data_IF_615529584116
#
_entry.id   IF_615529584116
#
_cell.length_a   1.000
_cell.length_b   1.000
_cell.length_c   1.000
_cell.angle_alpha   90.00
_cell.angle_beta   90.00
_cell.angle_gamma   90.00
#
_symmetry.space_group_name_H-M   'P 1'
#
loop_
_entity.id
_entity.type
_entity.pdbx_description
1 polymer ?
#
# COMPACT_ATOMS: atom_id res chain seq x y z
N UNK A 1 69.67 12.61 -38.23
CA UNK A 1 68.34 11.47 -37.36
C UNK A 1 68.49 10.30 -38.53
N UNK A 2 68.41 9.77 -37.86
CA UNK A 2 68.57 8.15 -38.28
C UNK A 2 67.18 7.86 -38.47
N UNK A 3 66.36 7.36 -39.47
CA UNK A 3 65.53 6.34 -39.88
C UNK A 3 64.93 6.09 -38.35
N UNK A 4 65.39 5.58 -37.75
CA UNK A 4 64.97 4.65 -36.42
C UNK A 4 64.51 5.83 -35.27
N UNK A 5 64.88 7.03 -35.07
CA UNK A 5 64.76 7.85 -34.00
C UNK A 5 63.15 8.42 -34.28
N UNK A 6 62.87 8.51 -35.49
CA UNK A 6 61.49 9.05 -36.29
C UNK A 6 60.63 8.36 -35.91
N UNK A 7 60.96 6.95 -36.43
CA UNK A 7 60.00 5.66 -35.70
C UNK A 7 59.51 5.61 -34.41
N UNK A 8 60.34 5.81 -33.73
CA UNK A 8 60.34 5.57 -32.39
C UNK A 8 59.32 6.59 -31.55
N UNK A 9 59.59 7.82 -31.93
CA UNK A 9 58.89 9.07 -31.91
C UNK A 9 57.55 8.77 -32.70
N UNK A 10 57.16 8.61 -33.60
CA UNK A 10 55.89 8.39 -34.05
C UNK A 10 55.07 7.65 -32.72
N UNK A 11 55.51 6.26 -32.62
CA UNK A 11 54.79 5.34 -31.95
C UNK A 11 54.56 5.70 -30.51
N UNK A 12 55.30 6.29 -30.09
CA UNK A 12 55.49 6.97 -28.90
C UNK A 12 54.23 8.17 -28.89
N UNK A 13 54.07 8.96 -30.00
CA UNK A 13 52.85 10.20 -30.46
C UNK A 13 51.84 9.01 -30.35
N UNK A 14 51.78 7.78 -30.87
CA UNK A 14 50.68 7.24 -31.24
C UNK A 14 49.85 6.87 -30.13
N UNK A 15 51.04 6.02 -28.80
CA UNK A 15 50.62 5.60 -27.35
C UNK A 15 49.84 6.85 -26.95
N UNK A 16 50.54 7.73 -26.54
CA UNK A 16 50.04 9.12 -26.33
C UNK A 16 48.69 9.08 -26.22
N UNK A 17 48.62 9.37 -27.65
CA UNK A 17 46.99 10.05 -28.29
C UNK A 17 46.05 9.14 -28.05
N UNK A 18 46.44 7.50 -28.25
CA UNK A 18 45.87 6.51 -27.49
C UNK A 18 45.31 6.47 -26.11
N UNK A 19 45.75 6.91 -25.25
CA UNK A 19 45.80 6.59 -23.62
C UNK A 19 45.12 7.66 -23.38
N UNK A 20 44.83 9.14 -24.24
CA UNK A 20 44.66 10.46 -23.81
C UNK A 20 42.98 10.04 -24.28
N UNK A 21 42.88 8.95 -25.75
CA UNK A 21 41.62 8.79 -26.27
C UNK A 21 40.86 7.88 -25.43
N UNK A 22 41.65 6.99 -24.79
CA UNK A 22 40.93 5.63 -23.55
C UNK A 22 40.71 6.35 -22.28
N UNK A 23 41.39 7.55 -21.97
CA UNK A 23 41.31 8.24 -20.93
C UNK A 23 39.84 9.09 -20.87
N UNK A 24 39.63 10.04 -21.81
CA UNK A 24 38.88 10.61 -22.43
C UNK A 24 37.18 9.40 -22.35
N UNK A 25 37.61 8.50 -22.88
CA UNK A 25 35.66 7.74 -22.96
C UNK A 25 35.96 7.15 -21.37
N UNK A 26 37.00 6.70 -20.81
CA UNK A 26 36.49 6.15 -19.46
C UNK A 26 36.20 7.76 -18.19
N UNK A 27 36.75 8.76 -18.90
CA UNK A 27 35.61 10.14 -18.54
C UNK A 27 34.09 10.15 -18.67
N UNK A 28 34.16 10.13 -19.94
CA UNK A 28 32.64 10.09 -20.76
C UNK A 28 31.75 8.89 -19.88
N UNK A 29 32.25 7.89 -20.09
CA UNK A 29 31.40 6.60 -19.56
C UNK A 29 31.15 6.31 -18.01
N UNK A 30 31.77 7.08 -17.16
CA UNK A 30 32.24 7.78 -16.13
C UNK A 30 30.47 8.45 -15.41
N UNK A 31 31.01 9.58 -16.46
CA UNK A 31 29.86 10.83 -15.71
C UNK A 31 28.51 10.18 -16.53
N UNK A 32 28.47 9.47 -17.94
CA UNK A 32 27.24 8.46 -17.92
C UNK A 32 26.49 8.08 -17.35
N UNK A 33 27.48 7.00 -16.49
CA UNK A 33 26.84 6.51 -15.37
C UNK A 33 26.70 6.61 -14.20
N UNK A 34 27.19 8.20 -13.61
CA UNK A 34 26.64 8.51 -12.52
C UNK A 34 25.25 9.64 -13.43
N UNK A 35 24.93 10.10 -14.46
CA UNK A 35 23.48 10.80 -14.74
C UNK A 35 22.82 9.25 -15.10
N UNK A 36 22.83 8.39 -15.25
CA UNK A 36 21.96 7.01 -15.11
C UNK A 36 21.50 6.56 -14.03
N UNK A 37 22.57 6.52 -12.75
CA UNK A 37 22.02 6.60 -11.94
C UNK A 37 20.93 7.37 -10.76
N UNK A 38 21.40 8.63 -11.34
CA UNK A 38 20.46 10.04 -10.60
C UNK A 38 19.41 9.80 -11.33
N UNK A 39 19.09 9.58 -12.45
CA UNK A 39 17.89 9.89 -13.08
C UNK A 39 17.19 8.42 -12.83
N UNK A 40 17.74 7.32 -12.32
CA UNK A 40 17.19 6.26 -12.07
C UNK A 40 16.56 6.10 -10.53
N UNK A 41 17.30 7.12 -9.44
CA UNK A 41 17.24 7.58 -8.21
C UNK A 41 16.04 8.53 -8.28
N UNK A 42 16.16 9.23 -9.19
CA UNK A 42 14.99 10.46 -8.97
C UNK A 42 13.69 9.47 -9.42
N UNK A 43 13.90 8.91 -10.60
CA UNK A 43 12.63 8.03 -10.70
C UNK A 43 11.76 7.12 -9.29
N UNK A 44 12.61 6.66 -8.90
CA UNK A 44 12.35 5.65 -7.68
C UNK A 44 11.87 6.89 -6.61
N UNK A 45 11.93 8.07 -6.32
CA UNK A 45 12.16 8.53 -5.63
C UNK A 45 10.58 9.56 -5.67
N UNK A 46 10.48 9.43 -6.97
CA UNK A 46 9.23 10.33 -7.98
C UNK A 46 7.76 8.79 -8.00
N UNK A 47 8.61 7.77 -7.82
CA UNK A 47 7.68 6.05 -7.62
C UNK A 47 6.95 6.17 -6.21
N UNK A 48 7.85 6.16 -5.46
CA UNK A 48 7.48 6.28 -3.78
C UNK A 48 6.68 7.27 -3.20
N UNK A 49 7.16 8.81 -3.68
CA UNK A 49 6.08 9.27 -3.51
C UNK A 49 4.59 9.01 -4.18
N UNK A 50 4.36 8.56 -5.35
CA UNK A 50 2.94 8.42 -6.13
C UNK A 50 2.76 7.30 -4.98
N UNK A 51 2.75 6.19 -4.58
CA UNK A 51 3.23 5.14 -3.62
C UNK A 51 2.83 5.76 -2.19
N UNK A 52 3.34 6.28 -1.30
CA UNK A 52 2.94 7.21 -0.71
C UNK A 52 1.72 7.69 -0.54
N UNK A 53 1.13 9.01 -1.85
CA UNK A 53 0.36 9.43 -1.94
C UNK A 53 -1.30 8.14 -2.46
N UNK A 54 -0.94 7.08 -2.85
CA UNK A 54 -1.65 6.38 -3.13
C UNK A 54 -2.03 5.31 -1.62
N UNK A 55 -1.37 5.19 -1.36
CA UNK A 55 -1.74 4.54 0.33
C UNK A 55 -2.48 5.45 1.35
N UNK A 56 -2.35 6.68 1.14
CA UNK A 56 -3.09 7.72 2.09
C UNK A 56 -4.51 8.35 1.58
N UNK A 57 -4.43 8.22 0.17
CA UNK A 57 -6.27 7.92 -0.46
C UNK A 57 -6.73 6.08 -0.11
N UNK A 58 -6.05 5.08 -0.08
CA UNK A 58 -6.87 4.55 0.42
C UNK A 58 -7.18 4.23 1.82
N UNK A 59 -6.23 4.76 2.98
CA UNK A 59 -6.07 4.97 4.24
C UNK A 59 -7.62 5.97 4.31
N UNK A 60 -7.65 7.09 4.02
CA UNK A 60 -8.64 7.47 3.79
C UNK A 60 -10.16 7.28 3.75
N UNK A 61 -10.57 6.32 2.43
CA UNK A 61 -11.30 5.79 1.62
C UNK A 61 -11.73 4.75 3.09
N UNK A 62 -10.84 4.36 3.39
CA UNK A 62 -10.99 3.16 4.46
C UNK A 62 -11.52 3.27 5.84
N UNK A 63 -10.92 4.51 5.97
CA UNK A 63 -12.02 5.42 7.50
C UNK A 63 -13.27 5.57 6.87
N UNK A 64 -13.36 6.30 5.89
CA UNK A 64 -14.56 6.60 5.66
C UNK A 64 -15.58 5.38 5.31
N UNK A 65 -15.29 4.66 5.12
CA UNK A 65 -15.85 3.08 4.81
C UNK A 65 -16.33 2.62 6.11
N UNK A 66 -15.32 2.16 7.23
CA UNK A 66 -15.02 2.33 8.76
C UNK A 66 -16.30 3.03 9.28
N UNK A 67 -16.02 4.18 8.92
CA UNK A 67 -17.49 5.32 9.59
C UNK A 67 -18.95 4.78 9.50
N UNK A 68 -19.03 4.70 8.07
CA UNK A 68 -19.94 4.42 7.43
C UNK A 68 -20.46 3.12 8.13
N UNK A 69 -19.52 1.88 8.16
CA UNK A 69 -20.16 0.62 8.76
C UNK A 69 -20.49 1.00 9.80
N UNK A 70 -19.78 2.09 11.02
CA UNK A 70 -19.96 2.10 12.67
C UNK A 70 -21.66 2.83 12.75
N UNK A 71 -22.12 3.66 11.67
CA UNK A 71 -23.00 4.24 11.55
C UNK A 71 -24.25 3.18 11.42
N UNK A 72 -24.35 2.70 9.76
CA UNK A 72 -24.97 1.49 10.16
C UNK A 72 -25.48 0.79 10.74
N UNK A 73 -24.55 -0.07 11.56
CA UNK A 73 -24.73 -0.81 12.31
C UNK A 73 -25.19 0.00 13.63
N UNK A 74 -24.64 0.64 13.97
CA UNK A 74 -26.04 2.02 15.46
C UNK A 74 -27.29 1.88 14.79
N UNK A 75 -27.88 2.03 13.36
CA UNK A 75 -29.19 2.15 12.85
C UNK A 75 -28.99 1.13 13.05
N UNK A 76 -28.89 -0.37 12.65
CA UNK A 76 -29.50 -1.20 12.99
C UNK A 76 -29.71 -1.82 13.83
N UNK A 77 -28.88 -1.89 15.06
CA UNK A 77 -29.10 -2.15 17.17
C UNK A 77 -29.87 -1.03 17.05
N UNK A 78 -30.10 -0.33 16.74
CA UNK A 78 -31.35 1.07 17.65
C UNK A 78 -32.34 0.15 16.90
N UNK A 79 -32.87 0.59 15.61
CA UNK A 79 -34.01 -0.24 14.93
C UNK A 79 -34.73 -1.77 15.33
N UNK A 80 -33.58 -2.82 15.85
CA UNK A 80 -34.12 -4.05 16.36
C UNK A 80 -34.22 -3.70 17.88
N UNK A 81 -34.07 -2.93 18.80
CA UNK A 81 -34.08 -2.40 19.76
C UNK A 81 -35.67 -1.40 19.63
N UNK A 82 -36.08 -1.20 18.93
CA UNK A 82 -37.30 -0.35 18.98
C UNK A 82 -38.34 -1.12 18.42
N UNK A 83 -38.10 -2.11 17.63
CA UNK A 83 -38.97 -3.06 17.12
C UNK A 83 -39.40 -4.18 18.99
N UNK A 84 -38.26 -4.49 18.94
CA UNK A 84 -38.25 -5.45 20.66
C UNK A 84 -38.96 -4.55 21.42
N UNK A 85 -38.61 -3.44 21.82
CA UNK A 85 -39.18 -2.34 22.73
C UNK A 85 -40.84 -2.12 22.67
N UNK A 86 -41.18 -2.20 21.33
CA UNK A 86 -42.79 -2.08 21.07
C UNK A 86 -43.62 -3.25 21.04
N UNK A 87 -42.95 -4.39 20.88
CA UNK A 87 -43.41 -5.65 21.13
C UNK A 87 -43.46 -5.87 22.52
N UNK A 88 -42.77 -5.65 23.18
CA UNK A 88 -42.64 -5.57 24.84
C UNK A 88 -44.15 -4.79 25.12
N UNK A 89 -43.75 -3.89 24.92
CA UNK A 89 -44.98 -2.64 24.88
C UNK A 89 -46.40 -3.18 25.04
N UNK A 90 -46.55 -4.02 23.73
CA UNK A 90 -47.84 -4.72 23.36
C UNK A 90 -48.28 -5.58 24.07
N UNK A 91 -47.05 -6.92 24.61
CA UNK A 91 -47.28 -7.51 25.18
C UNK A 91 -47.62 -6.85 27.02
N UNK A 92 -46.95 -5.92 27.17
CA UNK A 92 -47.95 -5.38 28.95
C UNK A 92 -48.99 -4.93 28.77
N UNK A 93 -49.82 -4.26 27.60
CA UNK A 93 -50.62 -3.47 27.33
C UNK A 93 -52.11 -4.70 27.33
N UNK A 94 -51.75 -5.88 27.05
CA UNK A 94 -52.38 -7.06 27.35
C UNK A 94 -52.31 -7.79 28.66
N UNK A 95 -51.85 -7.21 29.59
CA UNK A 95 -52.16 -7.60 31.17
C UNK A 95 -52.00 -9.03 31.58
N UNK A 96 -50.84 -9.92 30.71
CA UNK A 96 -50.08 -11.16 30.96
C UNK A 96 -51.02 -12.23 30.86
N UNK A 97 -52.47 -11.97 30.73
CA UNK A 97 -52.95 -13.58 29.75
C UNK A 97 -53.58 -13.09 28.36
N UNK A 98 -52.45 -13.86 27.69
CA UNK A 98 -52.08 -13.52 26.12
C UNK A 98 -52.57 -14.69 25.80
N UNK A 99 -53.02 -15.72 26.17
CA UNK A 99 -53.19 -17.58 26.39
C UNK A 99 -52.60 -17.73 24.44
N UNK A 100 -53.47 -17.81 23.44
CA UNK A 100 -52.83 -18.03 22.08
C UNK A 100 -52.04 -16.86 21.50
N UNK A 101 -52.54 -15.42 21.76
CA UNK A 101 -51.64 -14.29 21.13
C UNK A 101 -50.39 -14.48 21.51
N UNK A 102 -49.96 -14.74 22.99
CA UNK A 102 -48.83 -14.14 23.58
C UNK A 102 -48.07 -15.28 22.92
N UNK A 103 -48.28 -16.60 22.90
CA UNK A 103 -47.41 -17.72 22.20
C UNK A 103 -47.08 -16.30 20.73
N UNK A 104 -47.91 -15.95 19.96
CA UNK A 104 -48.18 -14.93 18.77
C UNK A 104 -46.61 -14.32 18.62
N UNK A 105 -47.17 -13.39 20.12
CA UNK A 105 -46.34 -12.43 19.95
C UNK A 105 -44.85 -12.70 20.67
N UNK A 106 -44.42 -13.46 21.21
CA UNK A 106 -43.60 -14.19 21.53
C UNK A 106 -42.75 -15.07 20.70
N UNK A 107 -43.43 -15.48 19.69
CA UNK A 107 -42.65 -15.95 18.41
C UNK A 107 -41.98 -14.85 17.43
N UNK A 108 -42.89 -13.85 17.43
CA UNK A 108 -42.63 -12.43 17.08
C UNK A 108 -40.95 -12.02 17.31
N UNK A 109 -41.15 -11.47 18.26
CA UNK A 109 -40.08 -10.88 19.25
C UNK A 109 -38.58 -12.17 18.89
N UNK A 110 -38.86 -13.22 19.00
CA UNK A 110 -37.76 -14.48 18.35
C UNK A 110 -37.41 -13.76 17.23
N UNK A 111 -38.63 -14.05 16.19
CA UNK A 111 -37.95 -13.98 15.10
C UNK A 111 -37.50 -12.06 14.40
N UNK A 112 -37.83 -11.42 15.16
CA UNK A 112 -36.93 -10.13 15.25
C UNK A 112 -35.62 -10.18 15.95
N UNK A 113 -35.78 -10.61 16.71
CA UNK A 113 -34.02 -10.72 17.00
C UNK A 113 -32.82 -12.00 16.37
N UNK A 114 -33.34 -13.19 16.25
CA UNK A 114 -33.04 -13.69 14.72
C UNK A 114 -32.99 -12.95 13.55
N UNK A 115 -33.47 -12.57 12.92
CA UNK A 115 -33.52 -11.64 11.67
C UNK A 115 -32.49 -10.46 12.19
N UNK A 116 -32.42 -9.97 12.90
CA UNK A 116 -31.54 -8.72 13.53
C UNK A 116 -29.98 -9.06 13.70
N UNK A 117 -30.13 -10.56 14.46
CA UNK A 117 -28.75 -10.96 14.22
C UNK A 117 -28.13 -11.28 13.48
N UNK A 118 -28.77 -12.13 12.17
CA UNK A 118 -28.06 -12.57 11.04
C UNK A 118 -27.92 -11.18 10.22
N UNK A 119 -28.64 -10.07 10.30
CA UNK A 119 -28.64 -8.67 9.39
C UNK A 119 -26.73 -8.49 9.97
N UNK A 120 -27.06 -8.31 11.66
CA UNK A 120 -25.86 -7.92 12.05
C UNK A 120 -24.23 -8.49 11.95
N UNK A 121 -24.53 -9.78 11.54
CA UNK A 121 -23.60 -10.92 11.32
C UNK A 121 -23.31 -10.75 9.65
N UNK A 122 -24.17 -10.63 8.63
CA UNK A 122 -23.40 -10.22 7.41
C UNK A 122 -23.43 -8.84 7.38
N UNK A 123 -23.50 -7.49 8.03
CA UNK A 123 -22.81 -6.57 8.06
C UNK A 123 -21.55 -7.39 8.49
N UNK A 124 -21.25 -7.59 9.52
CA UNK A 124 -19.96 -7.88 9.97
C UNK A 124 -18.93 -8.12 9.33
N UNK A 125 -19.70 -9.15 8.40
CA UNK A 125 -18.87 -10.19 7.19
C UNK A 125 -18.59 -9.33 6.02
N UNK A 126 -19.21 -8.61 5.46
CA UNK A 126 -19.55 -7.55 4.85
C UNK A 126 -17.82 -6.39 4.91
N UNK A 127 -18.20 -6.16 6.04
CA UNK A 127 -17.30 -5.19 6.87
C UNK A 127 -15.25 -6.13 6.25
N UNK A 128 -15.44 -7.53 7.04
CA UNK A 128 -14.78 -8.25 7.08
C UNK A 128 -13.86 -8.22 5.71
N UNK A 129 -14.29 -8.51 4.34
CA UNK A 129 -14.27 -8.42 2.87
C UNK A 129 -13.83 -6.85 2.39
N UNK A 130 -14.16 -6.25 2.70
CA UNK A 130 -14.50 -4.50 2.48
C UNK A 130 -12.77 -4.47 3.12
N UNK A 131 -12.34 -4.56 4.24
CA UNK A 131 -10.69 -4.57 5.07
C UNK A 131 -9.97 -5.62 3.99
N UNK A 132 -10.45 -6.79 4.12
CA UNK A 132 -9.40 -7.48 2.82
C UNK A 132 -9.50 -6.93 2.21
N UNK A 133 -9.99 -6.50 1.09
CA UNK A 133 -9.91 -5.75 -0.08
C UNK A 133 -9.16 -4.50 0.18
N UNK A 134 -9.13 -3.72 0.91
CA UNK A 134 -7.97 -2.88 1.00
C UNK A 134 -6.47 -2.83 1.40
N UNK A 135 -6.47 -4.37 2.02
CA UNK A 135 -5.19 -4.79 2.14
C UNK A 135 -4.53 -5.09 1.25
N UNK A 136 -5.34 -6.38 0.13
CA UNK A 136 -5.09 -6.27 -1.09
C UNK A 136 -4.44 -5.15 -1.95
N UNK A 137 -5.59 -4.04 -1.94
CA UNK A 137 -5.12 -3.21 -2.03
C UNK A 137 -3.58 -2.01 -1.99
N UNK A 138 -3.50 -2.09 -0.92
CA UNK A 138 -2.31 -1.95 -0.47
C UNK A 138 -1.21 -2.32 -0.41
N UNK A 139 -1.59 -3.95 -0.95
CA UNK A 139 -0.07 -4.54 -0.97
C UNK A 139 -0.04 -4.43 -2.69
N UNK A 140 -0.69 -4.71 -3.61
CA UNK A 140 -0.86 -4.40 -4.49
C UNK A 140 0.14 -2.73 -5.19
N UNK A 141 -0.06 -1.42 -4.74
CA UNK A 141 0.02 -0.12 -4.30
C UNK A 141 1.97 -0.71 -4.33
N UNK A 142 2.28 -1.49 -3.33
CA UNK A 142 3.34 -1.91 -3.03
C UNK A 142 4.42 -2.29 -3.82
N UNK A 143 4.08 -3.88 -4.23
CA UNK A 143 4.39 -4.39 -5.16
C UNK A 143 4.69 -3.70 -6.72
N UNK A 144 3.68 -3.21 -7.84
CA UNK A 144 3.64 -2.00 -8.53
C UNK A 144 4.96 -1.18 -8.23
N UNK A 145 4.93 -0.56 -7.10
CA UNK A 145 5.88 0.66 -6.63
C UNK A 145 7.48 -0.48 -7.29
N UNK A 146 7.45 -1.37 -6.15
CA UNK A 146 8.88 -2.00 -6.13
C UNK A 146 9.09 -2.74 -7.68
N UNK A 147 8.03 -3.25 -8.23
CA UNK A 147 8.34 -3.56 -9.72
C UNK A 147 9.16 -2.23 -10.81
N UNK A 148 8.62 -1.02 -10.60
CA UNK A 148 8.86 0.30 -10.84
C UNK A 148 10.20 0.62 -10.94
N UNK A 149 10.33 0.31 -9.51
CA UNK A 149 11.64 0.72 -8.89
C UNK A 149 12.63 -0.29 -9.66
N UNK A 150 12.37 -1.44 -9.65
CA UNK A 150 13.28 -2.37 -10.40
C UNK A 150 13.65 -2.39 -11.75
N UNK A 151 12.46 -1.87 -12.40
CA UNK A 151 12.53 -1.41 -13.45
C UNK A 151 13.89 0.14 -13.95
N UNK A 152 13.09 0.72 -13.26
CA UNK A 152 14.52 2.15 -13.19
C UNK A 152 15.64 2.09 -13.29
N UNK A 153 16.24 0.28 -12.47
CA UNK A 153 17.63 0.42 -11.87
C UNK A 153 18.17 -0.86 -12.93
N UNK A 154 16.80 -2.00 -13.59
CA UNK A 154 17.60 -2.68 -14.32
C UNK A 154 18.55 -2.46 -15.10
N UNK A 155 18.11 -1.36 -16.06
CA UNK A 155 18.89 -1.19 -17.13
C UNK A 155 20.30 0.40 -16.53
N UNK A 156 21.02 0.12 -15.35
CA UNK A 156 21.80 0.46 -15.28
C UNK A 156 22.77 -0.78 -15.32
N UNK A 157 23.68 -0.89 -16.32
CA UNK A 157 25.31 -2.07 -16.50
C UNK A 157 25.39 -2.25 -14.77
N UNK A 158 25.65 -3.47 -14.63
CA UNK A 158 26.17 -4.13 -13.81
C UNK A 158 27.48 -3.72 -13.12
N UNK A 159 27.52 -2.62 -13.19
CA UNK A 159 29.08 -2.65 -11.64
C UNK A 159 28.83 -2.82 -10.34
N UNK A 160 28.90 -4.02 -9.63
CA UNK A 160 28.57 -4.54 -8.32
C UNK A 160 28.31 -3.55 -7.13
N UNK A 161 27.96 -2.30 -7.33
CA UNK A 161 26.99 -1.19 -6.79
C UNK A 161 25.75 -1.14 -6.52
N UNK A 162 25.01 -0.91 -8.03
CA UNK A 162 23.53 -1.03 -7.73
C UNK A 162 22.61 -1.67 -7.09
N UNK A 163 22.94 -3.13 -6.61
CA UNK A 163 22.10 -4.04 -5.94
C UNK A 163 22.23 -3.19 -4.14
N UNK A 164 23.23 -2.89 -4.19
CA UNK A 164 23.54 -2.21 -2.17
C UNK A 164 22.23 -0.67 -2.80
N UNK A 165 21.99 -0.25 -3.73
CA UNK A 165 21.94 1.41 -3.36
C UNK A 165 20.03 0.60 -3.77
N UNK A 166 19.64 0.05 -4.23
CA UNK A 166 18.30 -0.80 -4.09
C UNK A 166 18.15 -1.30 -2.72
N UNK A 167 18.46 -2.18 -2.22
CA UNK A 167 17.81 -2.81 -1.12
C UNK A 167 18.33 -1.22 0.32
N UNK A 168 18.83 -0.47 -0.38
CA UNK A 168 18.86 0.51 1.15
C UNK A 168 17.91 1.46 1.14
N UNK A 169 16.86 1.91 -0.20
CA UNK A 169 15.71 2.59 -0.31
C UNK A 169 14.90 1.88 -0.45
N UNK A 170 14.74 0.10 -0.15
CA UNK A 170 13.37 -0.59 0.52
C UNK A 170 13.97 -0.66 1.51
N UNK A 171 14.85 -0.60 2.41
CA UNK A 171 15.01 -0.64 3.82
C UNK A 171 13.62 0.65 4.21
N UNK A 172 14.71 1.85 3.58
CA UNK A 172 13.63 2.94 4.09
C UNK A 172 12.45 3.26 3.60
N UNK A 173 11.85 2.37 3.07
CA UNK A 173 10.74 2.57 2.59
C UNK A 173 9.33 1.28 3.68
N UNK A 174 10.30 0.44 3.95
CA UNK A 174 9.76 -0.52 5.53
C UNK A 174 9.68 0.66 6.35
N UNK A 175 11.17 1.05 6.78
CA UNK A 175 10.92 1.79 8.19
C UNK A 175 9.85 2.96 8.06
N UNK A 176 9.65 3.47 7.33
CA UNK A 176 8.46 4.16 6.92
C UNK A 176 7.13 4.26 7.51
N UNK A 177 7.20 2.91 6.88
CA UNK A 177 5.57 1.52 6.96
C UNK A 177 5.91 0.99 8.87
N UNK A 178 6.84 0.82 9.59
CA UNK A 178 7.03 0.45 10.52
C UNK A 178 7.04 1.67 12.16
N UNK A 179 7.72 2.68 11.25
CA UNK A 179 6.41 4.10 12.02
C UNK A 179 5.60 4.20 11.79
N UNK A 180 4.81 4.62 11.11
CA UNK A 180 3.66 4.64 11.00
C UNK A 180 2.26 3.55 12.07
N UNK A 181 2.93 2.49 11.61
CA UNK A 181 2.05 1.47 12.65
C UNK A 181 2.30 1.60 13.86
N UNK A 182 3.48 2.26 13.75
CA UNK A 182 4.04 2.32 15.90
C UNK A 182 2.89 3.65 16.23
N UNK A 183 2.75 4.85 14.98
CA UNK A 183 2.13 5.73 15.67
C UNK A 183 0.84 5.51 15.67
N UNK A 184 0.19 4.75 14.89
CA UNK A 184 -1.23 4.36 15.16
C UNK A 184 -1.88 3.42 16.07
N UNK A 185 -0.85 2.06 16.62
CA UNK A 185 -0.34 1.31 17.67
C UNK A 185 -0.59 2.23 19.05
N UNK A 186 0.26 3.21 19.04
CA UNK A 186 0.47 3.87 20.59
C UNK A 186 -0.44 4.87 20.77
N UNK A 187 -1.64 4.90 19.95
CA UNK A 187 -2.81 5.83 20.48
C UNK A 187 -3.95 4.74 20.82
#
# INVERSE_FOLDING_TARGET
MTGGEVEIALQLAKFALGSAKASNQYAADNLKRQREIENANRQAAINNKLAYNAHLNLNQQQMLEMQKYGFEKRDLQKNIRAQRATNEAIRASFGGDLGQQGATLEATILNINRHGYEALARKDLNFKILATDFNIRHRNVTLETESKNNAAFSGLSTGGSALGTGLSILGSGLQTKLNYDKDIKGR
#
